data_IF_473654268318
#
_entry.id   IF_473654268318
#
_cell.length_a   1.000
_cell.length_b   1.000
_cell.length_c   1.000
_cell.angle_alpha   90.00
_cell.angle_beta   90.00
_cell.angle_gamma   90.00
#
_symmetry.space_group_name_H-M   'P 1'
#
loop_
_entity.id
_entity.type
_entity.pdbx_description
1 polymer ?
#
# COMPACT_ATOMS: atom_id res chain seq x y z
N UNK A 1 -23.99 -25.43 -20.24
CA UNK A 1 -24.61 -25.12 -19.07
C UNK A 1 -24.67 -26.29 -18.47
N UNK A 2 -25.39 -27.98 -18.88
CA UNK A 2 -25.52 -28.95 -17.96
C UNK A 2 -23.78 -29.43 -17.64
N UNK A 3 -23.02 -29.49 -18.25
CA UNK A 3 -22.00 -29.88 -18.19
C UNK A 3 -21.11 -29.10 -17.02
N UNK A 4 -21.41 -27.96 -16.47
CA UNK A 4 -20.99 -27.47 -15.62
C UNK A 4 -21.65 -27.35 -13.64
N UNK A 5 -22.59 -27.86 -14.17
CA UNK A 5 -23.52 -28.18 -13.16
C UNK A 5 -23.35 -29.91 -12.80
N UNK A 6 -22.91 -30.81 -13.44
CA UNK A 6 -22.30 -32.20 -12.89
C UNK A 6 -20.85 -32.21 -12.27
N UNK A 7 -20.00 -31.43 -12.86
CA UNK A 7 -19.00 -30.76 -12.33
C UNK A 7 -18.46 -30.73 -10.37
N UNK A 8 -19.42 -29.62 -10.14
CA UNK A 8 -19.98 -28.99 -9.03
C UNK A 8 -20.44 -30.00 -7.81
N UNK A 9 -21.51 -31.11 -8.13
CA UNK A 9 -21.78 -32.21 -7.33
C UNK A 9 -20.59 -32.88 -7.37
N UNK A 10 -19.69 -33.35 -8.36
CA UNK A 10 -19.09 -34.26 -7.81
C UNK A 10 -17.63 -33.92 -6.86
N UNK A 11 -17.28 -32.42 -7.23
CA UNK A 11 -16.58 -31.87 -6.18
C UNK A 11 -17.00 -32.24 -4.89
N UNK A 12 -18.26 -31.86 -4.28
CA UNK A 12 -18.91 -31.89 -2.70
C UNK A 12 -18.98 -33.37 -2.45
N UNK A 13 -18.58 -34.41 -2.85
CA UNK A 13 -18.63 -35.72 -2.78
C UNK A 13 -17.24 -36.14 -2.28
N UNK A 14 -16.07 -35.15 -2.91
CA UNK A 14 -14.94 -35.60 -2.55
C UNK A 14 -14.30 -34.28 -1.19
N UNK A 15 -14.97 -33.42 -0.84
CA UNK A 15 -13.66 -32.35 -0.13
C UNK A 15 -14.28 -32.62 1.47
N UNK A 16 -15.60 -33.43 1.56
CA UNK A 16 -15.80 -33.30 3.06
C UNK A 16 -16.04 -34.75 4.02
N UNK A 17 -15.17 -34.69 4.71
CA UNK A 17 -15.43 -34.56 5.77
C UNK A 17 -14.63 -33.55 6.85
N UNK A 18 -13.69 -33.00 7.16
CA UNK A 18 -12.55 -32.28 7.67
C UNK A 18 -12.23 -31.06 7.99
N UNK A 19 -13.18 -30.06 7.45
CA UNK A 19 -13.72 -28.55 7.91
C UNK A 19 -14.87 -27.88 6.98
N UNK A 20 -15.33 -27.12 7.85
CA UNK A 20 -16.19 -26.32 7.57
C UNK A 20 -15.42 -24.63 6.99
N UNK A 21 -15.90 -24.67 5.61
CA UNK A 21 -15.55 -23.64 4.82
C UNK A 21 -16.12 -22.22 5.71
N UNK A 22 -15.81 -21.20 6.23
CA UNK A 22 -16.00 -20.05 6.69
C UNK A 22 -17.09 -19.22 5.56
N UNK A 23 -18.30 -19.19 5.79
CA UNK A 23 -19.16 -18.33 5.31
C UNK A 23 -18.62 -17.34 4.16
N UNK A 24 -17.79 -16.64 4.25
CA UNK A 24 -16.99 -15.33 3.84
C UNK A 24 -16.17 -15.65 2.41
N UNK A 25 -15.89 -17.20 2.85
CA UNK A 25 -14.88 -17.70 1.51
C UNK A 25 -16.40 -18.20 0.21
N UNK A 26 -17.47 -18.75 0.78
CA UNK A 26 -18.63 -18.68 -0.09
C UNK A 26 -19.10 -17.41 -0.89
N UNK A 27 -18.78 -16.90 0.16
CA UNK A 27 -19.67 -15.42 -0.55
C UNK A 27 -18.62 -14.72 -1.63
N UNK A 28 -17.54 -14.75 -1.46
CA UNK A 28 -16.42 -14.31 -2.10
C UNK A 28 -16.65 -14.71 -3.60
N UNK A 29 -16.30 -16.29 -3.25
CA UNK A 29 -16.75 -16.93 -4.50
C UNK A 29 -17.89 -16.97 -5.20
N UNK A 30 -18.71 -16.40 -5.02
CA UNK A 30 -20.35 -16.16 -5.61
C UNK A 30 -20.49 -15.12 -6.57
N UNK A 31 -19.61 -13.93 -5.53
CA UNK A 31 -19.77 -12.76 -5.86
C UNK A 31 -18.44 -12.98 -7.40
N UNK A 32 -17.72 -12.71 -7.44
CA UNK A 32 -16.96 -13.60 -8.33
C UNK A 32 -17.50 -14.53 -9.54
N UNK A 33 -17.85 -15.87 -9.15
CA UNK A 33 -19.04 -16.37 -10.13
C UNK A 33 -19.79 -15.28 -10.95
N UNK A 34 -21.02 -14.65 -10.42
CA UNK A 34 -21.78 -13.53 -10.48
C UNK A 34 -21.17 -12.67 -11.34
N UNK A 35 -20.28 -11.90 -11.37
CA UNK A 35 -19.06 -11.12 -11.91
C UNK A 35 -18.84 -11.98 -13.18
N UNK A 36 -18.83 -12.63 -13.52
CA UNK A 36 -18.03 -13.57 -14.51
C UNK A 36 -19.22 -13.95 -15.07
N UNK A 37 -20.63 -14.17 -15.19
CA UNK A 37 -21.56 -14.96 -15.54
C UNK A 37 -22.62 -13.80 -16.02
N UNK A 38 -22.34 -12.38 -15.37
CA UNK A 38 -22.98 -11.50 -16.00
C UNK A 38 -21.82 -10.74 -16.80
N UNK A 39 -20.65 -10.62 -16.96
CA UNK A 39 -20.15 -10.74 -17.99
C UNK A 39 -19.96 -11.64 -19.87
N UNK A 40 -20.27 -12.94 -19.23
CA UNK A 40 -20.86 -13.77 -20.42
C UNK A 40 -21.84 -13.59 -20.94
N UNK A 41 -23.19 -13.02 -20.06
CA UNK A 41 -24.55 -12.69 -20.82
C UNK A 41 -24.61 -11.65 -21.38
N UNK A 42 -23.64 -10.84 -21.51
CA UNK A 42 -23.31 -9.58 -21.99
C UNK A 42 -22.80 -9.89 -23.10
N UNK A 43 -21.71 -10.75 -23.35
CA UNK A 43 -21.20 -11.03 -24.59
C UNK A 43 -22.12 -12.20 -25.74
N UNK A 44 -23.12 -12.65 -24.74
CA UNK A 44 -24.12 -13.91 -25.31
C UNK A 44 -24.64 -13.13 -26.61
N UNK A 45 -25.28 -12.29 -26.00
CA UNK A 45 -26.44 -10.84 -27.17
C UNK A 45 -25.71 -9.83 -27.91
N UNK A 46 -24.96 -10.34 -28.21
CA UNK A 46 -23.78 -9.73 -28.99
C UNK A 46 -23.29 -10.45 -30.40
N UNK A 47 -23.55 -12.15 -30.23
CA UNK A 47 -22.78 -12.88 -30.80
C UNK A 47 -24.25 -13.32 -32.02
N UNK A 48 -25.54 -12.75 -32.36
CA UNK A 48 -26.50 -13.17 -33.00
C UNK A 48 -26.32 -12.01 -33.72
N UNK A 49 -26.09 -11.35 -34.81
CA UNK A 49 -25.84 -10.71 -36.01
C UNK A 49 -24.51 -11.00 -37.17
N UNK A 50 -24.04 -11.75 -38.14
CA UNK A 50 -23.54 -11.72 -39.15
C UNK A 50 -22.14 -12.16 -39.27
N UNK A 51 -22.35 -13.33 -39.66
CA UNK A 51 -20.96 -13.52 -40.62
C UNK A 51 -19.99 -12.34 -40.69
N UNK A 52 -18.82 -12.30 -39.66
CA UNK A 52 -17.37 -11.26 -40.08
C UNK A 52 -16.35 -12.15 -39.23
N UNK A 53 -14.73 -12.33 -39.48
CA UNK A 53 -14.36 -12.97 -38.88
C UNK A 53 -13.70 -11.70 -38.21
N UNK A 54 -14.02 -11.72 -36.95
CA UNK A 54 -13.32 -10.99 -36.28
C UNK A 54 -11.79 -11.56 -35.69
N UNK A 55 -10.64 -10.85 -35.05
CA UNK A 55 -10.09 -11.61 -34.69
C UNK A 55 -10.20 -11.54 -32.73
N UNK A 56 -9.38 -12.16 -31.72
CA UNK A 56 -9.84 -11.91 -30.52
C UNK A 56 -9.25 -10.56 -30.48
N UNK A 57 -8.14 -9.98 -31.26
CA UNK A 57 -7.70 -8.92 -30.97
C UNK A 57 -8.92 -7.31 -30.78
N UNK A 58 -9.75 -7.83 -31.80
CA UNK A 58 -10.33 -6.58 -32.02
C UNK A 58 -12.04 -6.31 -31.17
N UNK A 59 -11.45 -7.36 -30.30
CA UNK A 59 -12.82 -7.13 -29.12
C UNK A 59 -12.56 -6.11 -28.19
N UNK A 60 -13.46 -4.79 -28.26
CA UNK A 60 -13.46 -3.57 -27.66
C UNK A 60 -13.57 -3.55 -25.68
N UNK A 61 -13.18 -4.76 -25.55
CA UNK A 61 -13.13 -5.37 -24.19
C UNK A 61 -11.13 -5.15 -23.88
N UNK A 62 -10.44 -6.10 -25.12
CA UNK A 62 -9.06 -5.73 -24.66
C UNK A 62 -8.57 -4.47 -24.70
N UNK A 63 -8.88 -3.21 -25.33
CA UNK A 63 -8.05 -1.98 -25.35
C UNK A 63 -8.65 -1.15 -24.30
N UNK A 64 -9.72 -1.65 -22.64
CA UNK A 64 -9.34 -0.74 -21.84
C UNK A 64 -9.44 -1.37 -20.35
N UNK A 65 -8.17 -2.36 -19.89
CA UNK A 65 -7.96 -1.45 -18.99
C UNK A 65 -7.24 -0.86 -18.69
N UNK A 66 -7.79 0.44 -18.61
CA UNK A 66 -7.30 1.22 -17.57
C UNK A 66 -6.50 1.00 -16.07
N UNK A 67 -5.22 1.03 -16.30
CA UNK A 67 -4.30 1.15 -15.22
C UNK A 67 -4.88 1.72 -14.12
N UNK A 68 -5.57 1.53 -12.93
CA UNK A 68 -6.44 2.22 -12.26
C UNK A 68 -5.39 2.99 -11.45
N UNK A 69 -5.42 4.02 -11.77
CA UNK A 69 -4.26 5.29 -10.97
C UNK A 69 -5.27 5.48 -9.32
N UNK A 70 -4.27 5.14 -8.59
CA UNK A 70 -4.73 5.45 -6.69
C UNK A 70 -4.70 6.64 -6.03
N UNK A 71 -2.97 6.98 -6.82
CA UNK A 71 -2.06 8.64 -6.64
C UNK A 71 -1.69 8.79 -8.01
N UNK A 72 -1.59 10.16 -8.52
CA UNK A 72 -0.98 10.76 -9.22
C UNK A 72 -0.83 12.00 -9.14
N UNK A 73 0.57 12.21 -9.32
CA UNK A 73 1.62 12.91 -9.02
C UNK A 73 2.24 13.55 -10.21
N UNK A 74 1.52 15.42 -10.66
CA UNK A 74 1.81 15.36 -11.92
C UNK A 74 2.66 17.34 -11.57
N UNK A 75 3.54 17.39 -12.09
CA UNK A 75 4.55 18.51 -12.03
C UNK A 75 4.38 19.32 -10.68
N UNK A 76 4.81 18.33 -10.01
CA UNK A 76 4.91 18.97 -8.28
C UNK A 76 6.18 19.48 -7.62
N UNK A 77 6.13 20.85 -7.03
CA UNK A 77 6.99 21.55 -6.79
C UNK A 77 6.74 21.87 -5.38
N UNK A 78 7.73 21.90 -4.85
CA UNK A 78 7.52 22.49 -2.98
C UNK A 78 8.44 23.02 -3.17
N UNK A 79 8.26 24.52 -2.22
CA UNK A 79 9.62 25.54 -1.71
C UNK A 79 9.45 25.98 -0.18
N UNK A 80 10.32 26.01 0.42
CA UNK A 80 10.19 26.99 1.54
C UNK A 80 11.30 28.13 1.45
N UNK A 81 10.48 29.32 1.65
CA UNK A 81 11.18 30.48 1.28
C UNK A 81 12.05 30.47 -0.08
N UNK A 82 13.56 30.52 0.03
CA UNK A 82 14.34 30.84 -1.49
C UNK A 82 14.46 29.26 -1.85
N UNK A 83 14.31 27.86 -0.79
CA UNK A 83 14.81 26.76 -1.14
C UNK A 83 13.71 25.72 -1.79
N UNK A 84 14.38 25.24 -3.04
CA UNK A 84 13.33 24.69 -3.87
C UNK A 84 14.21 23.19 -2.94
N UNK A 85 12.97 22.53 -2.99
CA UNK A 85 12.88 21.17 -2.14
C UNK A 85 12.28 19.81 -3.04
N UNK A 86 11.13 20.57 -3.64
CA UNK A 86 10.83 19.24 -4.74
C UNK A 86 10.73 20.36 -5.95
N UNK A 87 10.90 19.63 -7.42
CA UNK A 87 10.99 20.28 -8.14
C UNK A 87 10.69 19.17 -9.46
N UNK A 88 9.59 19.35 -9.95
CA UNK A 88 8.93 19.17 -10.97
C UNK A 88 9.05 17.38 -11.10
N UNK A 89 8.29 17.13 -9.76
CA UNK A 89 7.59 15.54 -9.27
C UNK A 89 6.88 14.95 -9.99
N UNK A 90 7.06 13.80 -11.16
CA UNK A 90 5.71 12.91 -11.70
C UNK A 90 5.89 11.23 -11.34
N UNK A 91 5.09 11.26 -10.60
CA UNK A 91 4.78 9.70 -9.80
C UNK A 91 3.13 9.28 -10.35
N UNK A 92 3.30 7.89 -10.05
CA UNK A 92 1.90 7.33 -10.76
C UNK A 92 1.67 5.73 -9.49
N UNK A 93 0.89 5.88 -8.81
CA UNK A 93 0.71 4.73 -7.89
C UNK A 93 -0.71 4.39 -7.90
N UNK A 94 0.01 2.61 -7.95
CA UNK A 94 -1.62 1.41 -8.44
C UNK A 94 -1.80 0.83 -7.34
N UNK A 95 -2.90 0.28 -7.37
CA UNK A 95 -3.38 -0.57 -6.30
C UNK A 95 -2.50 -1.95 -6.31
N UNK A 96 -2.41 -2.95 -4.79
CA UNK A 96 -1.65 -3.88 -4.83
C UNK A 96 -0.30 -3.90 -5.39
N UNK A 97 0.49 -2.74 -4.97
CA UNK A 97 1.69 -2.35 -5.10
C UNK A 97 2.70 -1.75 -4.32
N UNK A 98 3.65 -2.30 -3.92
CA UNK A 98 4.62 -1.47 -3.05
C UNK A 98 6.05 -1.04 -3.92
N UNK A 99 5.95 0.63 -3.43
CA UNK A 99 6.86 1.20 -3.98
C UNK A 99 7.59 1.76 -2.84
N UNK A 100 8.83 1.52 -3.05
CA UNK A 100 9.95 2.22 -2.92
C UNK A 100 10.34 3.35 -2.67
N UNK A 101 11.00 4.85 -2.33
CA UNK A 101 11.41 6.20 -2.57
C UNK A 101 12.82 6.24 -1.59
N UNK A 102 13.78 5.99 -2.45
CA UNK A 102 15.10 6.19 -1.76
C UNK A 102 15.47 7.76 -2.37
N UNK A 103 16.49 7.81 -1.33
CA UNK A 103 17.09 9.15 -1.56
C UNK A 103 17.95 9.68 -0.09
N UNK A 104 19.11 10.46 -0.28
CA UNK A 104 19.97 11.21 0.65
C UNK A 104 18.88 11.25 1.67
N UNK A 105 19.23 11.74 3.21
CA UNK A 105 18.99 12.80 4.10
C UNK A 105 18.87 14.09 3.66
N UNK A 106 17.16 14.65 3.44
CA UNK A 106 17.47 15.82 2.94
C UNK A 106 17.13 16.05 1.47
N UNK A 107 16.50 15.10 0.73
CA UNK A 107 16.09 14.84 -0.87
C UNK A 107 14.79 15.23 -0.98
N UNK A 108 14.07 15.52 0.00
CA UNK A 108 12.78 16.19 0.14
C UNK A 108 11.36 15.08 0.25
N UNK A 109 11.84 13.66 0.67
CA UNK A 109 11.01 11.99 1.20
C UNK A 109 9.73 12.53 1.64
N UNK A 110 9.96 13.32 3.00
CA UNK A 110 9.36 13.29 3.60
C UNK A 110 8.03 14.81 3.48
N UNK A 111 8.86 15.80 2.20
CA UNK A 111 8.33 16.62 2.05
C UNK A 111 7.10 16.38 1.05
N UNK A 112 7.74 15.49 -0.06
CA UNK A 112 6.90 14.56 -0.75
C UNK A 112 5.77 14.02 -0.19
N UNK A 113 5.87 13.26 0.83
CA UNK A 113 5.04 12.70 1.86
C UNK A 113 3.85 13.49 2.17
N UNK A 114 4.19 14.37 2.92
CA UNK A 114 3.05 15.62 3.34
C UNK A 114 2.37 16.37 2.19
N UNK A 115 3.24 17.21 1.20
CA UNK A 115 2.10 17.38 0.22
C UNK A 115 1.32 16.61 -0.47
N UNK A 116 2.00 14.77 -0.55
CA UNK A 116 0.88 13.86 -1.04
C UNK A 116 -0.74 14.01 0.03
N UNK A 117 -0.13 13.73 1.35
CA UNK A 117 -1.20 14.11 2.24
C UNK A 117 -1.70 15.47 2.59
N UNK A 118 -1.54 16.58 1.99
CA UNK A 118 -1.99 17.96 2.11
C UNK A 118 -2.10 18.28 3.07
N UNK A 119 -0.46 18.68 3.71
CA UNK A 119 0.13 18.67 4.81
C UNK A 119 0.40 20.36 4.75
N UNK A 120 1.34 19.87 3.64
CA UNK A 120 1.53 21.21 2.75
C UNK A 120 1.33 21.75 1.69
N UNK A 121 1.10 23.23 1.62
CA UNK A 121 0.94 23.48 -0.15
C UNK A 121 2.40 23.15 -0.72
N UNK A 122 1.88 23.28 -2.59
CA UNK A 122 2.23 23.00 -3.32
C UNK A 122 1.83 23.28 -4.35
N UNK A 123 2.70 23.65 -6.11
CA UNK A 123 1.96 23.83 -7.12
C UNK A 123 2.16 22.60 -8.14
N UNK A 124 1.81 22.32 -8.83
CA UNK A 124 1.51 21.21 -9.92
C UNK A 124 -0.05 20.72 -9.44
N UNK A 125 -0.27 19.40 -9.47
CA UNK A 125 -1.45 18.59 -9.45
C UNK A 125 -1.25 17.06 -8.46
N UNK A 126 -2.18 16.91 -7.53
CA UNK A 126 -2.16 15.64 -7.02
C UNK A 126 -3.31 14.92 -6.74
N UNK A 127 -3.57 14.02 -8.06
CA UNK A 127 -5.16 13.72 -8.16
C UNK A 127 -5.26 12.21 -7.38
N UNK A 128 -6.05 12.02 -6.30
CA UNK A 128 -6.76 11.14 -5.96
C UNK A 128 -8.09 10.94 -5.59
N UNK A 129 -8.64 9.83 -5.91
CA UNK A 129 -10.08 9.47 -5.08
C UNK A 129 -10.51 10.04 -3.67
N UNK A 130 -11.63 10.52 -3.98
CA UNK A 130 -12.39 11.30 -2.90
C UNK A 130 -12.70 10.33 -1.68
N UNK A 131 -13.30 8.72 -1.98
CA UNK A 131 -12.96 8.04 -1.31
C UNK A 131 -11.81 7.01 -0.72
N UNK A 132 -10.86 7.59 -0.86
CA UNK A 132 -9.53 6.85 -0.76
C UNK A 132 -8.69 7.20 0.26
N UNK A 133 -8.96 5.85 1.34
CA UNK A 133 -8.59 5.98 2.81
C UNK A 133 -6.99 5.95 2.58
N UNK A 134 -6.34 7.00 3.05
CA UNK A 134 -4.80 7.17 3.54
C UNK A 134 -4.29 7.31 5.09
N UNK A 135 -3.33 6.60 5.56
CA UNK A 135 -2.84 6.38 6.66
C UNK A 135 -1.52 6.56 6.30
N UNK A 136 -0.60 7.36 7.34
CA UNK A 136 0.73 8.14 6.94
C UNK A 136 1.45 7.72 8.42
N UNK A 137 2.33 6.87 8.26
CA UNK A 137 3.37 7.29 9.34
C UNK A 137 4.23 8.24 9.01
N UNK A 138 4.51 9.30 9.95
CA UNK A 138 5.62 9.92 9.52
C UNK A 138 7.04 9.70 10.44
N UNK A 139 7.72 10.05 9.92
CA UNK A 139 9.36 9.86 10.20
C UNK A 139 9.28 10.10 11.83
N UNK A 140 9.10 11.06 12.38
CA UNK A 140 8.85 11.32 13.96
C UNK A 140 7.73 11.39 14.18
N UNK A 141 7.37 10.48 14.85
CA UNK A 141 5.81 10.02 15.49
C UNK A 141 5.63 11.26 16.64
N UNK A 142 4.62 11.70 17.24
CA UNK A 142 4.47 12.54 18.16
C UNK A 142 3.23 11.74 18.64
N UNK A 143 3.59 11.43 20.25
CA UNK A 143 2.44 10.88 20.82
C UNK A 143 2.44 12.12 22.21
N UNK A 144 0.57 12.32 22.71
CA UNK A 144 0.62 12.83 23.67
C UNK A 144 1.27 11.91 25.34
N UNK A 145 1.53 12.88 25.82
CA UNK A 145 2.27 12.70 27.15
C UNK A 145 1.75 11.47 27.99
N UNK A 146 0.76 11.77 28.22
CA UNK A 146 -0.31 10.82 28.95
C UNK A 146 -1.48 10.12 28.75
N UNK A 147 -0.92 9.39 27.63
CA UNK A 147 -1.47 8.54 27.12
C UNK A 147 -1.01 7.01 26.91
N UNK A 148 -1.82 6.24 27.36
CA UNK A 148 -1.34 4.82 27.25
C UNK A 148 -1.19 4.22 25.68
N UNK A 149 -0.32 3.50 25.54
CA UNK A 149 -0.29 2.35 23.76
C UNK A 149 -1.81 2.55 23.30
N UNK A 150 -2.62 1.68 24.50
CA UNK A 150 -3.97 1.12 24.20
C UNK A 150 -4.65 2.15 23.75
N UNK A 151 -5.18 3.24 24.78
CA UNK A 151 -5.43 4.77 24.16
C UNK A 151 -5.13 5.11 23.23
N UNK A 152 -4.24 5.28 23.10
CA UNK A 152 -3.30 5.95 21.76
C UNK A 152 -4.37 5.08 20.13
N UNK A 153 -4.14 3.69 20.68
CA UNK A 153 -4.93 3.07 19.21
C UNK A 153 -5.96 3.08 19.17
N UNK A 154 -6.77 2.74 20.18
CA UNK A 154 -7.70 3.36 20.24
C UNK A 154 -8.96 4.86 19.95
N UNK A 155 -7.79 5.88 20.51
CA UNK A 155 -8.13 7.61 19.93
C UNK A 155 -7.82 7.14 18.06
N UNK A 156 -6.58 6.52 17.60
CA UNK A 156 -6.60 6.89 15.94
C UNK A 156 -7.87 5.98 15.51
N UNK A 157 -8.46 4.60 15.72
CA UNK A 157 -9.76 4.38 15.25
C UNK A 157 -11.01 4.86 15.86
N UNK A 158 -11.05 5.46 16.97
CA UNK A 158 -12.56 6.48 16.95
C UNK A 158 -11.97 7.77 16.05
N UNK A 159 -10.81 8.56 15.54
CA UNK A 159 -10.20 9.45 14.71
C UNK A 159 -10.95 9.42 13.37
N UNK A 160 -11.06 7.66 12.69
CA UNK A 160 -11.40 7.40 11.46
C UNK A 160 -12.80 6.69 11.98
N UNK A 161 -14.09 7.54 12.51
CA UNK A 161 -15.33 6.77 12.92
C UNK A 161 -15.02 5.40 13.25
N UNK A 162 -14.17 4.78 13.13
CA UNK A 162 -13.83 2.62 13.13
C UNK A 162 -14.45 2.67 15.03
N UNK A 163 -15.59 1.09 15.06
CA UNK A 163 -15.44 0.85 16.63
C UNK A 163 -14.03 0.24 17.30
N UNK A 164 -13.88 0.83 18.33
CA UNK A 164 -12.95 0.29 19.44
C UNK A 164 -13.15 -1.18 19.41
N UNK A 165 -12.11 -2.41 19.28
CA UNK A 165 -12.31 -3.46 19.01
C UNK A 165 -10.91 -4.48 19.75
N UNK A 166 -10.72 -4.03 21.03
CA UNK A 166 -10.19 -4.51 21.72
C UNK A 166 -8.92 -5.99 21.98
N UNK A 167 -10.38 -6.85 21.39
CA UNK A 167 -9.43 -8.35 21.02
C UNK A 167 -8.53 -8.10 19.76
N UNK A 168 -9.13 -7.28 18.46
CA UNK A 168 -8.19 -7.48 17.57
C UNK A 168 -6.91 -6.48 17.93
N UNK A 169 -7.05 -5.39 18.66
CA UNK A 169 -5.72 -4.63 19.33
C UNK A 169 -5.02 -5.87 20.06
N UNK A 170 -5.72 -6.09 20.69
CA UNK A 170 -5.12 -7.66 21.65
C UNK A 170 -4.10 -8.57 20.84
N UNK A 171 -4.65 -9.04 19.84
CA UNK A 171 -4.22 -10.44 18.80
C UNK A 171 -3.52 -9.96 17.80
N UNK A 172 -3.34 -7.94 17.48
CA UNK A 172 -2.35 -7.48 17.14
C UNK A 172 -1.06 -7.19 17.47
N UNK A 173 -1.58 -7.08 18.94
CA UNK A 173 0.07 -6.68 20.34
C UNK A 173 0.88 -7.79 20.55
N UNK A 174 -0.13 -9.12 20.32
CA UNK A 174 0.97 -10.09 20.38
C UNK A 174 1.64 -10.44 19.40
N UNK A 175 1.90 -10.08 18.18
CA UNK A 175 3.11 -9.52 17.34
C UNK A 175 4.03 -8.44 17.40
N UNK A 176 3.36 -7.75 17.93
CA UNK A 176 4.62 -6.69 18.47
C UNK A 176 5.26 -6.58 19.49
N UNK A 177 4.20 -7.13 20.72
CA UNK A 177 4.60 -7.39 22.16
C UNK A 177 4.82 -5.99 22.89
N UNK A 178 4.32 -5.00 22.51
CA UNK A 178 4.29 -3.59 23.02
C UNK A 178 3.45 -3.39 24.47
N UNK A 179 4.31 -2.97 25.56
CA UNK A 179 3.60 -2.45 27.14
C UNK A 179 2.54 -1.59 26.93
N UNK A 180 1.19 -2.02 26.64
CA UNK A 180 0.17 -1.35 25.84
C UNK A 180 -0.49 -0.25 26.95
N UNK A 181 0.03 -0.96 28.32
CA UNK A 181 -1.06 0.00 29.61
C UNK A 181 0.12 1.25 30.15
N UNK A 182 1.54 1.27 29.26
CA UNK A 182 2.29 2.21 29.68
C UNK A 182 2.14 3.47 28.74
N UNK A 183 2.77 4.67 29.41
CA UNK A 183 2.90 5.91 28.54
C UNK A 183 3.32 5.77 27.01
N UNK A 184 2.04 6.21 26.05
CA UNK A 184 2.99 5.83 24.32
C UNK A 184 4.19 6.82 24.40
N UNK A 185 4.39 8.04 24.97
CA UNK A 185 5.44 8.93 25.27
C UNK A 185 6.79 8.28 25.46
N UNK A 186 6.69 7.28 26.63
CA UNK A 186 7.93 7.11 27.27
C UNK A 186 8.66 5.81 26.58
N UNK A 187 7.81 5.84 25.04
CA UNK A 187 8.03 4.12 24.04
C UNK A 187 9.94 4.64 23.30
N UNK A 188 10.79 3.28 23.53
CA UNK A 188 11.25 3.87 22.34
C UNK A 188 11.26 4.29 20.56
N UNK A 189 11.89 4.64 20.45
CA UNK A 189 12.10 5.59 18.68
C UNK A 189 11.33 3.89 18.06
N UNK A 190 11.96 2.70 18.37
CA UNK A 190 11.51 1.85 17.82
C UNK A 190 9.96 1.08 18.02
N UNK A 191 9.70 1.31 19.52
CA UNK A 191 8.11 1.01 19.77
C UNK A 191 7.22 2.30 19.31
N UNK A 192 7.51 3.38 19.16
CA UNK A 192 7.22 4.28 18.71
C UNK A 192 6.46 4.03 17.37
N UNK A 193 7.31 3.23 16.90
CA UNK A 193 7.18 3.62 15.21
C UNK A 193 6.10 2.06 15.07
N UNK A 194 6.46 1.19 15.79
CA UNK A 194 5.73 -0.42 15.88
C UNK A 194 4.03 0.19 16.19
N UNK A 195 4.08 1.16 17.45
CA UNK A 195 2.95 1.27 17.60
C UNK A 195 2.07 2.45 16.49
N UNK A 196 2.77 3.25 16.33
CA UNK A 196 2.43 4.00 15.01
C UNK A 196 1.84 2.62 13.72
N UNK A 197 2.39 1.61 13.55
CA UNK A 197 2.13 1.17 12.45
C UNK A 197 1.08 0.05 12.92
N UNK A 198 1.03 -0.40 14.36
CA UNK A 198 -0.22 -1.39 14.54
C UNK A 198 -1.83 0.04 14.43
N UNK A 199 -1.66 1.43 14.28
CA UNK A 199 -2.78 1.88 14.57
C UNK A 199 -3.27 2.51 13.24
N UNK A 200 -2.01 2.34 11.90
CA UNK A 200 -2.65 2.44 10.59
C UNK A 200 -3.35 1.25 10.34
N UNK A 201 -2.60 -0.31 10.73
CA UNK A 201 -3.22 -1.34 10.50
C UNK A 201 -4.34 -1.82 11.01
N UNK A 202 -4.85 -0.90 12.01
CA UNK A 202 -6.48 -1.17 12.25
C UNK A 202 -7.45 -0.01 11.52
N UNK A 203 -6.41 0.74 10.60
CA UNK A 203 -7.30 2.09 10.13
C UNK A 203 -8.17 1.91 8.87
N UNK A 204 -8.38 0.37 8.35
CA UNK A 204 -8.77 0.00 7.08
C UNK A 204 -8.37 1.12 6.02
N UNK A 205 -7.59 1.43 5.93
CA UNK A 205 -6.25 2.48 4.97
C UNK A 205 -6.64 1.30 3.78
N UNK A 206 -6.44 1.86 2.69
CA UNK A 206 -6.07 1.85 1.16
C UNK A 206 -4.80 2.21 0.76
N UNK A 207 -4.21 3.19 1.10
CA UNK A 207 -2.90 3.36 0.74
C UNK A 207 -2.76 3.57 1.70
N UNK A 208 -1.04 3.04 2.10
CA UNK A 208 -0.29 3.33 3.27
C UNK A 208 1.26 3.67 2.93
N UNK A 209 1.25 5.29 3.28
CA UNK A 209 2.78 6.02 3.18
C UNK A 209 3.51 5.49 4.59
N UNK A 210 4.49 5.28 4.51
CA UNK A 210 5.48 5.26 5.42
C UNK A 210 6.78 5.34 5.50
N UNK A 211 6.99 6.98 6.53
CA UNK A 211 8.39 7.87 5.92
C UNK A 211 9.25 7.02 7.32
N UNK A 212 10.41 6.27 6.13
CA UNK A 212 11.16 5.54 7.58
C UNK A 212 10.98 4.64 8.51
N UNK A 213 10.17 3.75 8.16
CA UNK A 213 9.28 2.75 9.32
C UNK A 213 10.03 2.28 10.18
N UNK A 214 11.17 1.66 9.44
CA UNK A 214 12.04 0.60 9.79
C UNK A 214 13.72 1.64 11.10
N UNK A 215 13.66 3.06 10.70
CA UNK A 215 14.44 3.56 11.37
C UNK A 215 14.40 3.35 13.17
N UNK A 216 15.18 2.94 13.33
CA UNK A 216 15.18 3.04 15.00
C UNK A 216 14.40 0.94 15.65
N UNK A 217 14.47 0.70 14.93
CA UNK A 217 13.54 -0.70 15.02
C UNK A 217 14.14 -1.76 15.10
N UNK A 218 13.87 -2.36 16.31
CA UNK A 218 15.08 -4.22 16.45
C UNK A 218 15.14 -4.87 14.87
N UNK A 219 15.52 -5.38 14.89
CA UNK A 219 15.86 -6.97 13.81
C UNK A 219 14.44 -7.58 14.03
N UNK A 220 13.95 -7.98 14.72
CA UNK A 220 12.89 -8.91 14.92
C UNK A 220 11.51 -7.82 14.61
N UNK A 221 11.09 -6.85 15.28
CA UNK A 221 10.75 -5.97 14.48
C UNK A 221 10.23 -5.47 13.12
N UNK A 222 11.25 -5.33 12.52
CA UNK A 222 12.07 -5.21 11.10
C UNK A 222 11.48 -6.08 10.10
N UNK A 223 11.60 -7.74 10.94
CA UNK A 223 11.27 -8.62 9.19
C UNK A 223 9.60 -8.57 9.68
N UNK A 224 9.43 -8.49 11.18
CA UNK A 224 7.57 -8.57 11.39
C UNK A 224 6.72 -7.86 10.56
N UNK A 225 7.33 -6.33 10.59
CA UNK A 225 6.75 -5.15 9.88
C UNK A 225 6.97 -5.54 8.47
N UNK A 226 7.75 -5.94 7.92
CA UNK A 226 8.08 -6.38 6.30
C UNK A 226 7.19 -7.57 6.02
N UNK A 227 6.86 -8.19 7.04
CA UNK A 227 6.17 -9.57 6.67
C UNK A 227 4.49 -9.20 6.48
N UNK A 228 4.13 -7.53 7.41
CA UNK A 228 2.95 -7.25 7.91
C UNK A 228 2.56 -6.40 5.67
N UNK A 229 3.44 -6.05 6.18
CA UNK A 229 3.21 -4.89 4.39
C UNK A 229 3.23 -5.56 3.29
N UNK A 230 3.58 -6.90 3.34
CA UNK A 230 3.88 -7.96 2.21
C UNK A 230 2.00 -8.51 2.35
N UNK A 231 1.85 -8.57 3.43
CA UNK A 231 0.12 -9.32 3.62
C UNK A 231 -0.54 -8.38 3.21
N UNK A 232 -0.53 -6.54 3.10
CA UNK A 232 -1.20 -5.47 3.06
C UNK A 232 -1.19 -5.65 1.43
N UNK A 233 -0.27 -6.14 0.77
CA UNK A 233 -0.04 -5.96 -0.89
C UNK A 233 -0.81 -7.48 -1.17
N UNK A 234 -0.84 -8.57 -0.74
CA UNK A 234 -1.86 -9.87 -0.73
C UNK A 234 -3.21 -9.39 -0.53
N UNK A 235 -3.75 -8.19 -0.20
CA UNK A 235 -4.59 -7.53 0.28
C UNK A 235 -5.36 -6.69 -0.97
N UNK A 236 -4.51 -6.05 -2.00
CA UNK A 236 -4.79 -5.12 -2.68
C UNK A 236 -4.28 -4.04 -2.42
N UNK A 237 -3.98 -3.82 -1.39
CA UNK A 237 -3.55 -2.31 -0.62
C UNK A 237 -2.13 -1.78 -1.46
N UNK A 238 -1.92 -0.49 -1.12
CA UNK A 238 -0.86 -0.21 -1.55
C UNK A 238 0.51 0.60 -0.62
N UNK A 239 1.15 0.09 -0.58
CA UNK A 239 2.02 0.53 0.36
C UNK A 239 3.09 1.21 -0.37
N UNK A 240 3.48 2.65 -0.14
CA UNK A 240 4.32 3.86 -0.40
C UNK A 240 5.68 3.93 0.79
N UNK A 241 7.00 3.63 0.89
CA UNK A 241 7.72 3.16 1.80
C UNK A 241 8.71 4.29 1.37
N UNK A 242 9.25 5.36 2.34
CA UNK A 242 11.04 5.68 2.33
C UNK A 242 11.66 5.06 3.33
N UNK A 243 13.16 5.20 2.40
CA UNK A 243 14.19 4.74 3.05
C UNK A 243 15.46 5.53 2.60
N UNK A 244 16.19 5.45 3.26
CA UNK A 244 18.00 5.62 3.01
C UNK A 244 18.43 4.80 2.38
N UNK A 245 17.95 3.39 2.72
CA UNK A 245 18.75 1.97 3.31
C UNK A 245 18.14 1.27 1.67
N UNK A 246 18.81 0.94 0.57
CA UNK A 246 18.49 0.91 -0.40
C UNK A 246 17.73 -0.80 -0.47
N UNK A 247 18.58 -1.65 -0.11
CA UNK A 247 18.80 -3.04 0.57
C UNK A 247 17.44 -3.31 1.17
N UNK A 248 16.46 -2.43 2.04
CA UNK A 248 15.63 -2.79 3.02
C UNK A 248 14.64 -2.55 1.97
N UNK A 249 14.19 -1.54 0.92
CA UNK A 249 13.85 -1.75 -0.09
C UNK A 249 13.18 -2.23 -0.81
N UNK A 250 14.33 -3.14 -1.57
CA UNK A 250 14.89 -3.95 -2.52
C UNK A 250 14.21 -5.09 -1.85
N UNK A 251 14.28 -5.31 -0.44
CA UNK A 251 13.53 -6.67 -0.26
C UNK A 251 12.27 -7.14 -0.44
N UNK A 252 11.21 -5.65 -0.76
CA UNK A 252 10.30 -6.13 -0.13
C UNK A 252 9.22 -5.11 -1.33
N UNK A 253 10.04 -3.88 -1.80
CA UNK A 253 9.25 -3.12 -2.97
C UNK A 253 8.82 -4.13 -4.44
N UNK A 254 8.00 -3.00 -4.82
CA UNK A 254 7.93 -3.85 -6.29
C UNK A 254 8.67 -2.82 -7.69
N UNK A 255 8.57 -1.61 -6.85
CA UNK A 255 9.50 -0.44 -7.78
C UNK A 255 9.96 0.71 -6.93
N UNK A 256 11.32 0.82 -7.17
CA UNK A 256 11.74 1.84 -6.45
C UNK A 256 12.28 2.91 -7.04
N UNK A 257 11.64 4.09 -6.72
CA UNK A 257 12.11 5.32 -7.26
C UNK A 257 13.04 6.10 -6.47
N UNK A 258 14.05 7.05 -7.11
CA UNK A 258 15.50 7.39 -7.24
C UNK A 258 14.64 8.90 -6.40
N UNK A 259 15.05 9.75 -5.72
CA UNK A 259 14.32 10.77 -5.51
C UNK A 259 16.12 11.57 -4.82
N UNK A 260 16.58 12.54 -6.13
CA UNK A 260 17.72 13.52 -5.86
C UNK A 260 17.59 15.36 -6.04
N UNK A 261 17.83 15.98 -5.58
CA UNK A 261 17.48 17.60 -6.01
C UNK A 261 16.71 17.63 -6.36
N UNK A 262 15.83 16.92 -5.40
CA UNK A 262 13.93 17.30 -5.66
C UNK A 262 13.28 16.67 -6.80
N UNK A 263 13.91 16.46 -7.56
CA UNK A 263 13.33 15.64 -8.90
C UNK A 263 13.26 14.01 -8.52
N UNK A 264 12.65 12.99 -9.55
CA UNK A 264 12.65 11.68 -9.52
C UNK A 264 13.86 11.54 -10.51
N UNK A 265 14.80 10.92 -10.06
CA UNK A 265 16.03 10.81 -11.05
C UNK A 265 15.55 9.50 -12.13
N UNK A 266 15.31 8.20 -11.37
CA UNK A 266 15.27 7.11 -12.07
C UNK A 266 14.25 6.38 -11.09
N UNK A 267 13.48 5.33 -12.00
CA UNK A 267 12.54 4.17 -11.73
C UNK A 267 13.49 2.90 -11.79
N UNK A 268 13.12 2.15 -10.84
CA UNK A 268 13.95 0.76 -10.85
C UNK A 268 13.14 -0.35 -10.45
N UNK A 269 12.87 -1.56 -11.09
CA UNK A 269 12.14 -2.54 -10.93
C UNK A 269 12.96 -3.73 -10.52
N UNK A 270 13.53 -4.84 -11.25
CA UNK A 270 14.24 -5.85 -10.81
C UNK A 270 15.64 -5.51 -10.43
N UNK A 271 15.92 -4.63 -10.89
CA UNK A 271 17.75 -4.49 -10.61
C UNK A 271 17.71 -4.76 -8.97
N UNK A 272 19.10 -5.20 -8.84
CA UNK A 272 19.59 -5.85 -7.66
C UNK A 272 20.16 -4.40 -6.83
N UNK A 273 20.47 -4.81 -5.29
CA UNK A 273 20.96 -3.80 -4.63
C UNK A 273 22.14 -3.00 -5.00
N UNK A 274 22.98 -3.98 -5.72
CA UNK A 274 24.11 -3.60 -6.31
C UNK A 274 24.36 -2.34 -7.58
N UNK A 275 23.43 -2.99 -8.23
CA UNK A 275 23.15 -2.07 -9.56
C UNK A 275 23.02 -1.18 -9.78
N UNK A 276 21.60 -0.89 -8.17
CA UNK A 276 21.18 0.77 -7.61
C UNK A 276 22.18 1.71 -7.94
N UNK A 277 22.87 0.61 -6.52
CA UNK A 277 23.86 1.44 -6.00
C UNK A 277 25.33 1.91 -6.82
N UNK A 278 25.34 1.06 -7.62
CA UNK A 278 26.61 1.89 -8.63
C UNK A 278 25.73 2.68 -9.33
N UNK A 279 24.54 2.12 -10.10
CA UNK A 279 23.89 3.19 -11.13
C UNK A 279 24.18 5.05 -9.85
N UNK A 280 23.49 5.17 -8.55
CA UNK A 280 23.40 6.43 -8.17
C UNK A 280 24.84 6.69 -8.34
N UNK A 281 26.16 6.19 -7.73
CA UNK A 281 27.37 6.24 -7.37
C UNK A 281 27.76 7.03 -9.24
N UNK A 282 27.43 6.09 -9.80
CA UNK A 282 27.82 7.12 -11.65
C UNK A 282 27.61 8.35 -11.76
N UNK A 283 26.33 8.65 -11.06
CA UNK A 283 25.72 9.32 -11.86
C UNK A 283 25.71 11.14 -10.70
N UNK A 284 25.88 10.84 -9.22
CA UNK A 284 26.41 12.06 -8.19
C UNK A 284 27.77 12.20 -8.41
N UNK A 285 28.15 11.89 -10.29
CA UNK A 285 29.93 12.82 -10.14
C UNK A 285 29.56 13.68 -11.01
N UNK A 286 28.82 14.17 -11.79
CA UNK A 286 28.39 14.76 -12.90
C UNK A 286 28.03 16.49 -12.14
#
# INVERSE_FOLDING_TARGET
>A
LLYCHLNLCHWHRYVAPYHPIPPIAVYCAIKYINAFLFRLSFCSNYFNTRHSTYSIADLPCAQTLKKIIMIEVNDLHKSFGKVKVLNGIHLEYHPGKIYGLVGENGAGKTTLFNCIMGIYDYTGSITKSKTLKTGYLSASNFFYSQITGLEHLEFCMKAKDLPVNTPTIQHLNEIFQLPLDRYAAEYSTGMKKKLGFMALLLQDNDVFILDEPFNGVDLKGCILMKRLIRQLKAKEKTVIISSHLIASLREICDIIHYLNEGGIYKEYHEETTEEIEEDILCNTKS
#
